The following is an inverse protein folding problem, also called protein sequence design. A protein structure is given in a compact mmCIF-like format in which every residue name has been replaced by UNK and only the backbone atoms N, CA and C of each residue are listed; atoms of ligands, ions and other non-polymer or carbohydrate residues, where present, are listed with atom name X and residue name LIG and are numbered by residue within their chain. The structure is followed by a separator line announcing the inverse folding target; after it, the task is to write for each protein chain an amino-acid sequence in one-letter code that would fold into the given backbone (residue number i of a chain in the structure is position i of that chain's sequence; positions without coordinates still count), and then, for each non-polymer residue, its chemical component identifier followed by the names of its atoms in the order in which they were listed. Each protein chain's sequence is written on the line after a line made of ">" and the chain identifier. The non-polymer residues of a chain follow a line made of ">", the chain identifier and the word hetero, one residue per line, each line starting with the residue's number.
data_IF_665915800370
#
_entry.id   IF_665915800370
#
_cell.length_a   1.000
_cell.length_b   1.000
_cell.length_c   1.000
_cell.angle_alpha   90.00
_cell.angle_beta   90.00
_cell.angle_gamma   90.00
#
_symmetry.space_group_name_H-M   'P 1'
#
loop_
_entity.id
_entity.type
_entity.pdbx_description
1 polymer ?
#
# COMPACT_ATOMS: atom_id res chain seq x y z
N UNK A 1 -7.70 7.79 -4.67
CA UNK A 1 -5.91 8.00 -4.13
C UNK A 1 -5.30 8.72 -3.15
N UNK A 2 -4.56 8.10 -2.28
CA UNK A 2 -3.99 9.24 -0.94
C UNK A 2 -2.47 9.45 -1.41
N UNK A 3 -2.16 10.49 -1.33
CA UNK A 3 -0.98 10.89 -0.95
C UNK A 3 -0.31 10.91 -0.16
N UNK A 4 0.59 10.21 0.71
CA UNK A 4 1.67 10.51 2.20
C UNK A 4 2.91 10.70 1.65
N UNK A 5 3.44 12.04 2.27
CA UNK A 5 4.56 12.48 2.27
C UNK A 5 5.64 11.70 3.64
N UNK A 6 7.02 11.29 2.53
CA UNK A 6 7.71 10.67 3.28
C UNK A 6 8.88 11.55 4.23
N UNK A 7 8.55 11.57 5.28
CA UNK A 7 9.60 12.70 6.13
C UNK A 7 11.14 12.33 5.69
N UNK A 8 11.96 13.74 5.27
CA UNK A 8 13.21 14.15 5.13
C UNK A 8 14.18 13.35 6.58
N UNK A 9 15.29 12.34 5.70
CA UNK A 9 16.02 11.56 6.64
C UNK A 9 15.35 10.28 6.81
N UNK A 10 13.82 9.72 6.56
CA UNK A 10 13.41 8.63 7.19
C UNK A 10 13.25 8.20 5.28
N UNK A 11 14.48 6.45 5.62
CA UNK A 11 14.50 5.31 4.35
C UNK A 11 13.71 4.40 4.39
N UNK A 12 12.63 4.39 4.73
CA UNK A 12 11.92 3.21 5.05
C UNK A 12 12.02 2.24 3.45
N UNK A 13 12.79 1.20 3.21
CA UNK A 13 12.69 0.11 2.64
C UNK A 13 11.17 -0.40 2.36
N UNK A 14 10.34 0.31 1.56
CA UNK A 14 8.72 0.39 1.16
C UNK A 14 9.04 -1.50 0.30
N UNK A 15 9.91 -1.68 -0.20
CA UNK A 15 9.36 -2.99 -0.73
C UNK A 15 9.77 -4.15 0.26
N UNK A 16 10.52 -3.73 1.14
CA UNK A 16 10.44 -5.07 2.07
C UNK A 16 9.20 -4.86 3.28
N UNK A 17 8.71 -3.72 3.58
CA UNK A 17 7.91 -3.09 4.43
C UNK A 17 6.28 -4.24 3.52
N UNK A 18 6.54 -3.68 1.96
CA UNK A 18 5.08 -4.25 1.05
C UNK A 18 5.01 -6.05 0.99
N UNK A 19 6.42 -6.49 1.28
CA UNK A 19 6.56 -7.75 0.88
C UNK A 19 6.07 -8.39 2.35
N UNK A 20 6.67 -7.62 3.89
CA UNK A 20 6.37 -8.51 4.94
C UNK A 20 4.92 -8.31 5.66
N UNK A 21 4.40 -7.57 5.28
CA UNK A 21 2.87 -7.24 5.66
C UNK A 21 1.91 -7.52 4.67
N UNK A 22 2.02 -7.42 3.13
CA UNK A 22 1.11 -7.99 2.52
C UNK A 22 1.96 -8.83 1.43
N UNK A 23 2.60 -9.59 1.90
CA UNK A 23 3.66 -10.76 1.10
C UNK A 23 3.54 -10.55 -0.31
N UNK A 24 3.66 -9.50 -1.22
CA UNK A 24 4.03 -8.97 -2.17
C UNK A 24 5.08 -8.40 -2.32
N UNK A 25 5.69 -9.01 -3.71
CA UNK A 25 6.73 -8.65 -4.24
C UNK A 25 6.90 -7.63 -5.47
N UNK A 26 7.41 -6.47 -5.78
CA UNK A 26 7.00 -5.79 -6.86
C UNK A 26 7.91 -4.26 -6.65
N UNK A 27 8.11 -3.81 -7.68
CA UNK A 27 9.27 -2.42 -7.45
C UNK A 27 8.66 -1.48 -7.32
N UNK A 28 8.19 -0.71 -6.47
CA UNK A 28 7.87 0.15 -6.13
C UNK A 28 8.04 1.77 -6.26
N UNK A 29 9.03 2.07 -6.98
CA UNK A 29 9.40 2.79 -7.91
C UNK A 29 8.99 2.82 -8.82
N UNK A 30 8.59 1.88 -9.98
CA UNK A 30 7.89 1.42 -11.10
C UNK A 30 6.35 1.72 -11.04
N UNK A 31 5.80 2.02 -9.90
CA UNK A 31 4.89 1.47 -9.46
C UNK A 31 4.27 -0.05 -9.60
N UNK A 32 3.40 -0.24 -8.29
CA UNK A 32 3.11 -1.76 -7.92
C UNK A 32 1.58 -1.70 -7.77
N UNK A 33 1.03 -3.44 -8.20
CA UNK A 33 -0.18 -3.37 -7.99
C UNK A 33 -0.57 -4.82 -7.20
N UNK A 34 -1.02 -4.76 -6.14
CA UNK A 34 -1.03 -6.48 -5.77
C UNK A 34 -2.40 -6.11 -4.90
N UNK A 35 -3.13 -6.98 -4.81
CA UNK A 35 -4.76 -7.68 -4.13
C UNK A 35 -4.67 -8.06 -2.66
N UNK A 36 -5.39 -7.16 -2.00
CA UNK A 36 -5.25 -8.17 -0.56
C UNK A 36 -7.08 -8.13 -0.18
N UNK A 37 -6.93 -9.44 0.03
CA UNK A 37 -8.79 -10.06 0.79
C UNK A 37 -8.90 -9.30 1.59
N UNK A 38 -10.34 -8.36 1.43
CA UNK A 38 -11.19 -7.51 2.31
C UNK A 38 -10.47 -6.23 1.99
N UNK A 39 -9.45 -5.58 1.43
CA UNK A 39 -9.44 -3.97 1.05
C UNK A 39 -9.12 -4.07 -0.47
N UNK A 40 -9.39 -5.15 -1.22
CA UNK A 40 -9.31 -4.67 -2.50
C UNK A 40 -7.92 -4.74 -3.34
N UNK A 41 -7.93 -4.05 -4.65
CA UNK A 41 -6.74 -3.55 -5.58
C UNK A 41 -5.81 -2.78 -5.07
N UNK A 42 -4.73 -2.36 -4.64
CA UNK A 42 -4.38 -1.46 -4.01
C UNK A 42 -2.80 -1.25 -5.08
N UNK A 43 -3.14 0.12 -5.55
CA UNK A 43 -1.73 0.14 -6.28
C UNK A 43 -0.65 1.63 -5.52
N UNK A 44 0.42 0.98 -5.11
CA UNK A 44 1.78 1.64 -4.93
C UNK A 44 2.59 2.54 -5.92
N UNK A 45 2.80 3.20 -5.52
CA UNK A 45 3.73 4.51 -6.39
C UNK A 45 4.44 5.05 -5.12
N UNK A 46 6.10 5.04 -5.67
CA UNK A 46 6.83 5.61 -4.97
C UNK A 46 7.17 6.94 -5.86
N UNK A 47 7.19 8.47 -5.40
CA UNK A 47 7.94 9.32 -6.10
C UNK A 47 8.59 10.27 -5.53
N UNK A 48 10.23 9.95 -5.50
CA UNK A 48 10.73 10.79 -4.78
C UNK A 48 10.62 10.75 -3.29
N UNK A 49 10.01 12.08 -2.71
CA UNK A 49 9.17 11.64 -1.47
C UNK A 49 8.03 11.49 -1.20
N UNK A 50 7.32 11.65 -2.57
CA UNK A 50 5.77 11.18 -2.09
C UNK A 50 5.42 9.56 -2.14
N UNK A 51 4.84 9.34 -1.65
CA UNK A 51 4.42 7.37 -1.80
C UNK A 51 2.94 7.75 -1.76
N UNK A 52 1.96 7.49 -3.19
CA UNK A 52 0.89 7.45 -4.07
C UNK A 52 0.36 5.99 -3.82
N UNK A 53 -0.96 6.45 -2.88
CA UNK A 53 -1.53 4.72 -2.33
C UNK A 53 -2.96 4.92 -3.28
N UNK A 54 -3.11 3.96 -4.43
CA UNK A 54 -4.86 3.88 -4.79
C UNK A 54 -4.94 2.67 -3.70
N UNK A 55 -6.22 2.65 -3.97
CA UNK A 55 -6.81 1.19 -3.31
C UNK A 55 -8.60 1.46 -3.95
N UNK A 56 -9.13 0.66 -4.54
CA UNK A 56 -9.54 -0.09 -5.42
C UNK A 56 -10.80 -0.82 -4.18
N UNK A 57 -11.65 -0.63 -3.91
CA UNK A 57 -12.64 -1.72 -3.07
C UNK A 57 -13.00 -2.43 -3.67
N UNK A 58 -12.75 -3.85 -3.04
CA UNK A 58 -13.27 -5.15 -3.18
C UNK A 58 -14.95 -5.12 -3.55
N UNK A 59 -15.16 -5.77 -4.75
CA UNK A 59 -16.78 -6.01 -5.44
C UNK A 59 -17.51 -6.25 -3.79
N UNK A 60 -17.16 -6.85 -2.98
CA UNK A 60 -17.49 -7.83 -1.86
C UNK A 60 -17.27 -6.84 -0.70
N UNK A 61 -17.48 -6.10 0.02
CA UNK A 61 -17.28 -5.37 1.03
C UNK A 61 -17.46 -6.17 2.60
N UNK A 62 -15.83 -6.37 2.67
CA UNK A 62 -15.54 -7.09 3.84
C UNK A 62 -15.81 -6.10 5.20
N UNK A 63 -17.03 -6.30 5.85
CA UNK A 63 -17.14 -5.31 6.77
C UNK A 63 -16.16 -5.56 8.52
N UNK A 64 -15.19 -6.17 8.48
CA UNK A 64 -14.28 -6.99 8.79
C UNK A 64 -13.36 -5.97 9.48
N UNK A 65 -13.32 -4.73 10.47
CA UNK A 65 -12.58 -3.54 11.34
C UNK A 65 -11.82 -4.04 11.52
N UNK A 66 -11.17 -5.07 11.81
CA UNK A 66 -9.52 -5.89 11.59
C UNK A 66 -8.37 -5.54 10.63
N UNK A 67 -9.28 -5.26 9.26
CA UNK A 67 -8.55 -5.05 8.40
C UNK A 67 -8.35 -3.63 7.92
N UNK A 68 -9.28 -2.92 8.63
CA UNK A 68 -8.97 -1.48 8.31
C UNK A 68 -7.75 -0.67 9.39
N UNK A 69 -7.90 -1.79 10.36
CA UNK A 69 -6.53 -1.59 11.81
C UNK A 69 -5.34 -1.86 11.43
N UNK A 70 -5.26 -3.17 10.83
CA UNK A 70 -3.81 -3.79 10.10
C UNK A 70 -3.38 -2.48 8.50
N UNK A 71 -4.67 -1.32 8.33
CA UNK A 71 -4.04 -0.78 7.12
C UNK A 71 -3.65 1.14 7.88
N UNK A 72 -3.89 1.26 9.06
CA UNK A 72 -3.52 2.37 9.49
C UNK A 72 -2.37 1.98 10.32
#
# INVERSE_FOLDING_TARGET
>A
MREYKIKRGHNPDLDALVTKYFGAKGDIGKGMQFSVEGIGAITLKQEKSSLFIGIVPPKTVCGDYSIIKKWN
#
